data_IF_189257793250
#
_entry.id   IF_189257793250
#
_cell.length_a   1.000
_cell.length_b   1.000
_cell.length_c   1.000
_cell.angle_alpha   90.00
_cell.angle_beta   90.00
_cell.angle_gamma   90.00
#
_symmetry.space_group_name_H-M   'P 1'
#
loop_
_entity.id
_entity.type
_entity.pdbx_description
1 polymer ?
#
# COMPACT_ATOMS: atom_id res chain seq x y z
N UNK A 1 -50.27 0.33 32.14
CA UNK A 1 -49.73 0.71 30.95
C UNK A 1 -48.52 1.20 31.28
N UNK A 2 -47.49 0.33 31.57
CA UNK A 2 -46.43 0.49 32.04
C UNK A 2 -45.34 1.33 31.30
N UNK A 3 -44.67 2.20 32.09
CA UNK A 3 -43.37 2.78 31.31
C UNK A 3 -42.70 2.84 32.34
N UNK A 4 -41.59 2.09 32.40
CA UNK A 4 -40.71 1.60 33.65
C UNK A 4 -38.92 1.73 32.98
N UNK A 5 -38.16 2.89 33.79
CA UNK A 5 -36.69 3.08 33.73
C UNK A 5 -36.23 3.87 32.07
N UNK A 6 -35.82 4.94 32.34
CA UNK A 6 -34.46 5.07 32.41
C UNK A 6 -34.39 5.96 33.39
N UNK A 7 -33.97 5.81 34.27
CA UNK A 7 -32.97 7.04 35.49
C UNK A 7 -32.02 7.59 35.37
N UNK A 8 -31.86 8.75 34.51
CA UNK A 8 -30.79 9.30 33.89
C UNK A 8 -30.04 10.36 35.08
N UNK A 9 -29.40 10.66 36.19
CA UNK A 9 -28.39 11.51 36.49
C UNK A 9 -26.87 10.93 36.91
N UNK A 10 -26.06 12.42 37.14
CA UNK A 10 -25.20 12.93 36.06
C UNK A 10 -23.94 12.93 36.74
N UNK A 11 -23.46 14.45 35.55
CA UNK A 11 -21.83 14.82 35.98
C UNK A 11 -20.50 14.27 34.66
N UNK A 12 -20.08 15.10 34.55
CA UNK A 12 -19.29 16.73 34.60
C UNK A 12 -18.82 17.18 34.00
N UNK A 13 -18.70 18.46 33.11
CA UNK A 13 -17.99 19.32 32.52
C UNK A 13 -16.80 18.75 31.50
N UNK A 14 -16.84 19.24 30.55
CA UNK A 14 -16.02 20.80 30.42
C UNK A 14 -15.00 20.28 29.15
N UNK A 15 -14.55 21.49 28.04
CA UNK A 15 -13.47 21.86 27.72
C UNK A 15 -12.70 21.08 26.96
N UNK A 16 -13.10 21.01 25.08
CA UNK A 16 -11.83 20.98 24.25
C UNK A 16 -10.37 21.45 24.86
N UNK A 17 -9.43 20.82 24.74
CA UNK A 17 -8.30 21.27 24.94
C UNK A 17 -7.86 21.58 23.11
N UNK A 18 -7.67 22.74 22.05
CA UNK A 18 -6.47 23.44 21.72
C UNK A 18 -5.60 23.28 22.21
N UNK A 19 -4.97 21.83 21.79
CA UNK A 19 -3.17 21.82 22.59
C UNK A 19 -2.62 22.68 21.43
N UNK A 20 -1.84 23.21 21.57
CA UNK A 20 -0.90 24.16 20.66
C UNK A 20 0.56 23.29 21.24
N UNK A 21 1.16 23.05 20.10
CA UNK A 21 3.22 22.23 19.67
C UNK A 21 3.08 21.34 21.12
N UNK A 22 3.78 20.15 20.72
CA UNK A 22 4.66 19.00 21.29
C UNK A 22 5.64 18.98 20.18
N UNK A 23 6.57 18.97 20.38
CA UNK A 23 7.62 19.15 19.28
C UNK A 23 7.96 17.40 19.67
N UNK A 24 7.30 16.59 18.69
CA UNK A 24 7.15 14.89 18.58
C UNK A 24 7.96 14.67 17.68
N UNK A 25 9.35 14.29 17.32
CA UNK A 25 9.94 13.63 16.01
C UNK A 25 9.01 12.98 15.55
N UNK A 26 8.65 13.19 14.26
CA UNK A 26 8.11 12.62 12.64
C UNK A 26 8.95 11.40 12.73
N UNK A 27 8.87 10.41 13.35
CA UNK A 27 8.93 8.86 12.51
C UNK A 27 8.06 8.75 11.82
N UNK A 28 8.70 9.03 10.25
CA UNK A 28 7.60 8.16 9.34
C UNK A 28 7.31 7.02 9.66
N UNK A 29 5.91 6.82 10.06
CA UNK A 29 5.21 5.93 10.15
C UNK A 29 5.18 5.27 8.77
N UNK A 30 6.01 4.29 8.93
CA UNK A 30 6.38 3.42 7.52
C UNK A 30 4.93 2.64 7.18
N UNK A 31 4.12 3.46 6.15
CA UNK A 31 2.77 2.92 5.54
C UNK A 31 3.20 1.34 4.92
N UNK A 32 3.35 0.49 5.32
CA UNK A 32 3.60 -1.18 4.47
C UNK A 32 2.13 -1.03 3.39
N UNK A 33 2.54 -1.05 2.05
CA UNK A 33 1.68 -1.07 1.16
C UNK A 33 0.84 -2.19 1.68
N UNK A 34 -0.51 -2.10 1.95
CA UNK A 34 -1.49 -3.02 2.13
C UNK A 34 -1.50 -4.28 1.23
N UNK A 35 -0.88 -4.07 0.20
CA UNK A 35 -1.20 -5.17 -0.55
C UNK A 35 0.42 -5.83 -0.56
N UNK A 36 0.84 -7.42 -1.15
CA UNK A 36 1.97 -7.98 -0.93
C UNK A 36 1.77 -7.71 -2.48
N UNK A 37 3.22 -7.75 -3.23
CA UNK A 37 3.73 -8.17 -4.22
C UNK A 37 4.53 -9.16 -4.38
N UNK A 38 4.55 -9.77 -5.47
CA UNK A 38 5.33 -10.87 -6.39
C UNK A 38 6.55 -10.41 -7.30
N UNK A 39 7.36 -10.79 -7.24
CA UNK A 39 8.90 -10.57 -8.03
C UNK A 39 8.22 -11.43 -9.46
N UNK A 40 8.33 -11.04 -10.69
CA UNK A 40 8.45 -11.59 -11.81
C UNK A 40 9.72 -11.40 -12.51
N UNK A 41 10.29 -12.07 -13.12
CA UNK A 41 11.39 -12.26 -14.27
C UNK A 41 10.96 -11.65 -15.76
N UNK A 42 11.86 -10.73 -16.00
CA UNK A 42 11.11 -10.07 -17.72
C UNK A 42 12.06 -9.88 -18.49
N UNK A 43 13.34 -10.57 -18.18
CA UNK A 43 14.39 -10.94 -19.22
C UNK A 43 15.17 -12.31 -19.06
N UNK A 44 14.54 -12.99 -19.69
CA UNK A 44 14.76 -14.44 -18.90
C UNK A 44 16.68 -14.86 -19.17
N UNK A 45 17.72 -14.24 -19.69
CA UNK A 45 18.69 -13.80 -20.00
C UNK A 45 19.26 -13.07 -18.37
N UNK A 46 18.62 -12.58 -17.93
CA UNK A 46 19.28 -10.75 -16.98
C UNK A 46 18.06 -11.58 -15.81
N UNK A 47 18.54 -12.22 -14.90
CA UNK A 47 17.71 -11.94 -13.62
C UNK A 47 17.37 -10.91 -12.62
N UNK A 48 18.87 -10.12 -13.03
CA UNK A 48 18.74 -8.43 -12.06
C UNK A 48 17.17 -7.48 -12.61
N UNK A 49 16.72 -8.16 -13.99
CA UNK A 49 15.50 -7.49 -14.91
C UNK A 49 14.33 -8.29 -14.22
N UNK A 50 13.76 -7.66 -12.87
CA UNK A 50 12.36 -8.12 -12.39
C UNK A 50 11.57 -6.36 -12.22
N UNK A 51 10.50 -7.43 -12.40
CA UNK A 51 9.29 -6.29 -11.86
C UNK A 51 8.36 -7.17 -10.90
N UNK A 52 7.80 -6.02 -10.47
CA UNK A 52 6.91 -6.65 -9.37
C UNK A 52 5.41 -6.52 -9.29
N UNK A 53 4.37 -7.22 -9.47
CA UNK A 53 3.18 -7.30 -9.83
C UNK A 53 2.60 -7.92 -8.25
N UNK A 54 1.12 -7.34 -8.09
CA UNK A 54 -0.06 -8.17 -7.47
C UNK A 54 0.00 -9.77 -7.08
N UNK A 55 0.25 -10.00 -5.70
CA UNK A 55 -0.17 -11.42 -5.29
C UNK A 55 -1.38 -11.69 -5.45
N UNK A 56 -2.02 -11.07 -4.88
CA UNK A 56 -3.59 -11.64 -5.27
C UNK A 56 -4.04 -11.69 -6.73
N UNK A 57 -3.55 -11.44 -7.34
CA UNK A 57 -3.78 -11.78 -9.24
C UNK A 57 -3.84 -13.10 -9.41
N UNK A 58 -4.89 -13.30 -10.24
CA UNK A 58 -5.41 -14.88 -10.30
C UNK A 58 -4.18 -15.11 -11.20
N UNK A 59 -4.14 -16.79 -11.48
CA UNK A 59 -2.96 -17.00 -12.38
C UNK A 59 -3.20 -16.81 -13.71
N UNK A 60 -4.01 -16.93 -14.30
CA UNK A 60 -3.86 -16.32 -15.78
C UNK A 60 -3.87 -15.01 -16.30
N UNK A 61 -4.30 -13.76 -15.27
CA UNK A 61 -4.12 -12.79 -15.15
C UNK A 61 -2.66 -12.11 -15.29
N UNK A 62 -1.88 -12.85 -14.43
CA UNK A 62 -0.85 -13.14 -13.83
C UNK A 62 0.34 -13.17 -15.32
N UNK A 63 0.04 -14.34 -15.82
CA UNK A 63 0.38 -15.05 -17.12
C UNK A 63 0.44 -13.91 -18.44
N UNK A 64 -0.89 -13.38 -18.46
CA UNK A 64 -0.98 -12.06 -18.97
C UNK A 64 -0.23 -11.15 -19.28
N UNK A 65 -0.04 -10.36 -18.06
CA UNK A 65 0.50 -9.68 -17.63
C UNK A 65 2.57 -9.24 -17.90
N UNK A 66 2.67 -11.11 -17.08
CA UNK A 66 4.11 -11.42 -17.15
C UNK A 66 4.49 -11.41 -18.77
N UNK A 67 3.81 -12.18 -19.51
CA UNK A 67 4.08 -11.76 -21.24
C UNK A 67 4.06 -10.50 -21.99
N UNK A 68 2.80 -10.17 -21.33
CA UNK A 68 2.73 -8.60 -21.76
C UNK A 68 3.94 -7.31 -21.37
N UNK A 69 4.02 -7.37 -20.66
CA UNK A 69 5.53 -7.06 -19.88
C UNK A 69 7.00 -7.17 -20.69
N UNK A 70 7.34 -8.83 -20.41
CA UNK A 70 7.92 -9.91 -21.73
C UNK A 70 8.37 -9.31 -22.92
N UNK A 71 7.38 -9.29 -23.55
CA UNK A 71 7.38 -8.60 -25.10
C UNK A 71 7.45 -7.41 -24.94
N UNK A 72 7.68 -6.32 -24.12
CA UNK A 72 7.97 -5.01 -24.32
C UNK A 72 8.74 -4.79 -23.23
N UNK A 73 9.87 -5.90 -22.97
CA UNK A 73 11.13 -5.67 -22.24
C UNK A 73 11.98 -4.56 -23.06
N UNK A 74 11.87 -3.93 -24.19
CA UNK A 74 12.95 -3.31 -24.70
C UNK A 74 12.39 -1.92 -24.26
N UNK A 75 11.30 -1.52 -23.98
CA UNK A 75 10.49 -0.81 -24.25
C UNK A 75 11.50 0.18 -22.23
N UNK A 76 11.80 -0.78 -21.68
CA UNK A 76 11.77 -0.25 -20.14
C UNK A 76 13.54 0.27 -20.18
N UNK A 77 13.35 1.24 -19.72
CA UNK A 77 15.04 1.70 -19.36
C UNK A 77 15.36 1.00 -18.03
N UNK A 78 16.46 -0.33 -18.23
CA UNK A 78 16.41 -0.88 -17.41
C UNK A 78 17.75 -0.35 -16.24
N UNK A 79 18.67 0.10 -16.99
CA UNK A 79 19.95 0.84 -16.12
C UNK A 79 19.57 2.51 -16.73
N UNK A 80 20.28 3.21 -15.66
CA UNK A 80 20.06 4.98 -16.47
C UNK A 80 21.24 4.83 -17.43
N UNK A 81 21.29 3.89 -17.75
CA UNK A 81 22.63 4.32 -19.39
C UNK A 81 21.78 3.61 -20.61
N UNK A 82 20.68 2.97 -20.63
CA UNK A 82 19.97 2.70 -21.54
C UNK A 82 19.19 3.74 -22.18
N UNK A 83 19.36 4.07 -23.64
CA UNK A 83 19.09 4.98 -24.32
C UNK A 83 17.57 5.14 -24.02
N UNK A 84 16.97 6.40 -24.43
CA UNK A 84 15.54 6.71 -24.84
C UNK A 84 15.17 6.50 -25.70
#
# INVERSE_FOLDING_TARGET
MDDALDQVPPSKERKTPKGENSEETETPTKVQPAEELLNIEIIPVNPDKTMRIGSHLGEEVKKEITLCLQRNADIFAWTPQDPE
#
